data_IF_878305749535
#
_entry.id   IF_878305749535
#
_cell.length_a   1.000
_cell.length_b   1.000
_cell.length_c   1.000
_cell.angle_alpha   90.00
_cell.angle_beta   90.00
_cell.angle_gamma   90.00
#
_symmetry.space_group_name_H-M   'P 1'
#
loop_
_entity.id
_entity.type
_entity.pdbx_description
1 polymer ?
#
# COMPACT_ATOMS: atom_id res chain seq x y z
N UNK A 1 -4.41 0.68 29.71
CA UNK A 1 -5.91 0.87 29.63
C UNK A 1 -6.07 -0.37 28.23
N UNK A 2 -6.85 -1.45 28.62
CA UNK A 2 -7.44 -2.55 28.35
C UNK A 2 -8.03 -1.77 26.74
N UNK A 3 -7.41 -2.35 25.68
CA UNK A 3 -7.67 -1.98 24.88
C UNK A 3 -8.61 -3.36 24.20
N UNK A 4 -10.25 -2.42 24.53
CA UNK A 4 -11.34 -3.14 24.21
C UNK A 4 -11.62 -3.75 22.62
N UNK A 5 -11.19 -4.65 22.38
CA UNK A 5 -11.32 -5.56 21.37
C UNK A 5 -12.85 -5.43 20.93
N UNK A 6 -13.10 -4.31 19.52
CA UNK A 6 -14.32 -4.34 18.75
C UNK A 6 -14.36 -5.77 18.23
N UNK A 7 -15.65 -6.52 18.25
CA UNK A 7 -16.39 -7.59 17.11
C UNK A 7 -16.67 -6.21 15.71
N UNK A 8 -16.28 -6.88 14.20
CA UNK A 8 -16.47 -6.27 13.51
C UNK A 8 -16.71 -7.19 12.36
N UNK A 9 -18.04 -7.07 11.69
CA UNK A 9 -18.34 -7.75 10.49
C UNK A 9 -17.75 -7.21 9.13
N UNK A 10 -16.69 -8.00 8.35
CA UNK A 10 -16.66 -7.93 7.11
C UNK A 10 -17.18 -8.71 5.84
N UNK A 11 -17.53 -7.71 5.33
CA UNK A 11 -17.82 -8.54 3.61
C UNK A 11 -17.27 -8.55 2.67
N UNK A 12 -16.21 -9.63 2.42
CA UNK A 12 -15.33 -9.53 1.64
C UNK A 12 -15.87 -10.73 0.46
N UNK A 13 -16.05 -10.55 -0.67
CA UNK A 13 -16.23 -11.16 -2.01
C UNK A 13 -17.50 -12.22 -2.04
N UNK A 14 -18.76 -11.92 -0.85
CA UNK A 14 -19.62 -12.11 -0.46
C UNK A 14 -19.77 -13.44 0.67
N UNK A 15 -18.79 -13.52 1.34
CA UNK A 15 -18.57 -13.90 2.20
C UNK A 15 -18.59 -12.87 3.84
N UNK A 16 -19.06 -13.18 4.65
CA UNK A 16 -18.84 -12.17 5.85
C UNK A 16 -18.12 -13.14 6.54
N UNK A 17 -16.95 -12.09 7.45
CA UNK A 17 -15.91 -12.71 8.03
C UNK A 17 -15.80 -12.03 9.44
N UNK A 18 -16.55 -12.56 10.63
CA UNK A 18 -16.01 -11.89 12.05
C UNK A 18 -15.06 -11.55 12.44
N UNK A 19 -14.54 -10.90 13.04
CA UNK A 19 -13.20 -10.80 13.50
C UNK A 19 -12.79 -9.40 14.68
N UNK A 20 -12.45 -9.77 15.62
CA UNK A 20 -11.78 -8.97 16.92
C UNK A 20 -10.79 -8.12 16.87
N UNK A 21 -11.25 -6.32 16.37
CA UNK A 21 -9.92 -5.78 16.25
C UNK A 21 -9.90 -4.47 17.42
N UNK A 22 -8.77 -4.09 17.71
CA UNK A 22 -8.76 -2.63 18.30
C UNK A 22 -9.83 -1.55 17.23
N UNK A 23 -10.57 -0.81 17.79
CA UNK A 23 -11.43 0.62 17.39
C UNK A 23 -10.17 1.41 16.64
N UNK A 24 -9.30 1.78 16.97
CA UNK A 24 -8.38 2.78 16.44
C UNK A 24 -8.07 2.50 15.26
N UNK A 25 -7.57 0.77 14.75
CA UNK A 25 -7.70 0.31 13.04
C UNK A 25 -8.67 0.42 12.29
N UNK A 26 -10.13 0.10 13.02
CA UNK A 26 -11.44 -0.15 12.35
C UNK A 26 -11.61 0.47 11.05
N UNK A 27 -11.63 1.36 11.05
CA UNK A 27 -11.64 2.42 9.57
C UNK A 27 -10.59 1.65 8.86
N UNK A 28 -9.64 1.32 8.53
CA UNK A 28 -8.48 0.45 8.13
C UNK A 28 -9.14 -0.57 7.47
N UNK A 29 -9.55 -1.03 8.34
CA UNK A 29 -10.44 -2.67 8.05
C UNK A 29 -11.36 -2.35 7.01
N UNK A 30 -12.26 -1.33 7.08
CA UNK A 30 -13.41 -1.03 6.40
C UNK A 30 -13.11 -0.62 5.08
N UNK A 31 -11.93 0.14 4.49
CA UNK A 31 -10.99 0.78 3.70
C UNK A 31 -10.80 -0.79 3.13
N UNK A 32 -9.87 -1.40 3.49
CA UNK A 32 -9.48 -2.83 2.75
C UNK A 32 -10.72 -3.26 2.69
N UNK A 33 -11.04 -3.88 2.99
CA UNK A 33 -12.89 -4.11 2.60
C UNK A 33 -13.39 -3.78 1.34
N UNK A 34 -13.74 -2.44 1.31
CA UNK A 34 -14.13 -1.88 0.18
C UNK A 34 -12.50 -2.04 -1.27
N UNK A 35 -11.88 -1.87 -1.21
CA UNK A 35 -10.95 -2.05 -1.70
C UNK A 35 -10.94 -3.56 -2.47
N UNK A 36 -10.49 -4.70 -1.83
CA UNK A 36 -10.82 -5.84 -2.17
C UNK A 36 -12.04 -6.82 -2.91
N UNK A 37 -12.75 -5.66 -1.96
CA UNK A 37 -14.56 -5.63 -3.28
C UNK A 37 -14.84 -5.12 -4.29
N UNK A 38 -13.70 -3.88 -4.41
CA UNK A 38 -13.49 -3.06 -5.84
C UNK A 38 -12.96 -3.57 -6.90
N UNK A 39 -11.74 -4.25 -6.43
CA UNK A 39 -10.52 -5.14 -7.18
C UNK A 39 -11.05 -6.33 -7.80
N UNK A 40 -11.96 -7.24 -6.71
CA UNK A 40 -12.68 -8.65 -7.05
C UNK A 40 -13.99 -8.30 -8.40
N UNK A 41 -14.60 -7.05 -7.66
CA UNK A 41 -15.41 -6.49 -8.58
C UNK A 41 -15.00 -6.60 -10.89
N UNK A 42 -14.04 -6.26 -10.31
CA UNK A 42 -13.20 -5.51 -12.26
C UNK A 42 -12.30 -6.20 -12.22
N UNK A 43 -12.28 -7.62 -11.66
CA UNK A 43 -11.60 -8.76 -11.73
C UNK A 43 -12.46 -9.64 -13.25
N UNK A 44 -13.79 -9.98 -11.60
CA UNK A 44 -15.06 -10.08 -12.47
C UNK A 44 -15.27 -9.88 -14.14
N UNK A 45 -15.48 -8.41 -13.95
CA UNK A 45 -15.55 -7.52 -14.96
C UNK A 45 -14.67 -7.87 -16.76
N UNK A 46 -13.35 -8.17 -16.15
CA UNK A 46 -12.54 -8.43 -17.07
C UNK A 46 -12.43 -9.80 -17.18
N UNK A 47 -12.47 -10.83 -16.51
CA UNK A 47 -12.06 -11.74 -16.73
C UNK A 47 -13.88 -13.07 -17.11
N UNK A 48 -14.78 -12.10 -16.81
CA UNK A 48 -16.32 -12.85 -17.14
C UNK A 48 -16.57 -13.51 -15.64
N UNK A 49 -17.45 -14.59 -16.68
CA UNK A 49 -18.08 -15.97 -15.78
C UNK A 49 -17.14 -17.01 -15.78
N UNK A 50 -15.56 -17.18 -16.42
CA UNK A 50 -14.48 -18.10 -16.63
C UNK A 50 -13.51 -18.36 -15.31
N UNK A 51 -13.85 -17.01 -14.35
CA UNK A 51 -12.97 -16.93 -13.42
C UNK A 51 -13.37 -17.16 -11.88
N UNK A 52 -13.36 -18.28 -10.76
CA UNK A 52 -14.07 -18.43 -9.85
C UNK A 52 -13.98 -17.19 -8.73
N UNK A 53 -14.51 -17.41 -7.66
CA UNK A 53 -14.85 -16.37 -6.69
C UNK A 53 -12.95 -16.44 -6.37
N UNK A 54 -12.53 -18.20 -5.63
CA UNK A 54 -11.39 -17.97 -5.11
C UNK A 54 -10.11 -17.35 -6.07
N UNK A 55 -10.34 -17.94 -7.34
CA UNK A 55 -9.96 -17.16 -8.52
C UNK A 55 -9.14 -15.50 -8.42
N UNK A 56 -10.41 -15.02 -8.39
CA UNK A 56 -10.67 -13.79 -7.96
C UNK A 56 -9.85 -13.06 -6.73
N UNK A 57 -9.86 -13.86 -5.49
CA UNK A 57 -9.81 -13.85 -4.57
C UNK A 57 -7.86 -13.86 -4.75
N UNK A 58 -7.38 -14.99 -5.14
CA UNK A 58 -6.19 -15.00 -5.56
C UNK A 58 -5.49 -14.32 -6.44
N UNK A 59 -6.05 -13.91 -7.12
CA UNK A 59 -5.31 -12.40 -8.41
C UNK A 59 -5.57 -11.40 -7.75
N UNK A 60 -6.89 -10.84 -6.18
CA UNK A 60 -6.29 -9.82 -5.43
C UNK A 60 -5.47 -9.87 -4.50
N UNK A 61 -5.08 -10.75 -4.10
CA UNK A 61 -4.13 -11.02 -3.08
C UNK A 61 -3.05 -11.47 -3.90
N UNK A 62 -2.78 -11.87 -5.21
CA UNK A 62 -1.41 -11.77 -5.64
C UNK A 62 -1.17 -10.23 -6.08
N UNK A 63 -1.89 -9.51 -6.62
CA UNK A 63 -1.54 -7.57 -6.92
C UNK A 63 -1.31 -7.10 -5.50
N UNK A 64 -2.41 -7.24 -4.66
CA UNK A 64 -1.66 -6.78 -3.03
C UNK A 64 -0.51 -6.51 -2.66
N UNK A 65 -0.40 -7.91 -2.96
CA UNK A 65 1.39 -8.69 -2.54
C UNK A 65 2.66 -7.86 -3.67
N UNK A 66 2.06 -7.76 -4.77
CA UNK A 66 3.15 -7.33 -5.77
C UNK A 66 3.21 -5.47 -5.37
N UNK A 67 1.87 -4.95 -5.41
CA UNK A 67 2.13 -3.39 -4.90
C UNK A 67 2.63 -3.43 -3.56
N UNK A 68 2.61 -4.29 -2.72
CA UNK A 68 3.23 -4.45 -1.47
C UNK A 68 4.93 -4.37 -1.80
N UNK A 69 5.33 -5.20 -2.27
CA UNK A 69 6.36 -5.77 -2.87
C UNK A 69 6.87 -4.48 -3.66
N UNK A 70 6.01 -3.70 -4.20
CA UNK A 70 6.62 -2.65 -5.18
C UNK A 70 6.66 -1.68 -4.07
N UNK A 71 5.94 -1.42 -3.34
CA UNK A 71 5.84 0.24 -2.35
C UNK A 71 7.57 0.30 -1.46
N UNK A 72 7.35 -1.34 -0.66
CA UNK A 72 8.52 -1.64 -0.30
C UNK A 72 9.93 -1.75 -1.20
N UNK A 73 10.33 -1.86 -2.39
CA UNK A 73 11.27 -1.73 -3.08
C UNK A 73 11.41 -0.53 -3.57
N UNK A 74 9.92 0.73 -3.83
CA UNK A 74 10.13 1.70 -3.92
C UNK A 74 10.58 2.48 -3.03
N UNK A 75 10.43 2.33 -1.52
CA UNK A 75 10.84 2.98 -0.45
C UNK A 75 12.49 2.79 -0.08
N UNK A 76 13.07 1.45 -0.76
CA UNK A 76 14.59 1.21 -0.67
C UNK A 76 15.21 2.06 -2.20
N UNK A 77 14.30 1.92 -3.03
CA UNK A 77 14.91 3.08 -4.41
C UNK A 77 14.56 4.39 -4.05
N UNK A 78 13.71 4.88 -3.19
CA UNK A 78 12.97 6.24 -2.88
C UNK A 78 14.38 6.59 -1.96
N UNK A 79 14.95 6.00 -0.75
CA UNK A 79 15.97 6.42 -0.02
C UNK A 79 17.65 6.26 -0.96
N UNK A 80 17.80 5.55 -1.76
CA UNK A 80 18.89 5.60 -2.49
C UNK A 80 19.00 6.33 -3.28
N UNK A 81 17.28 7.02 -4.26
CA UNK A 81 17.15 8.22 -4.79
C UNK A 81 17.35 9.57 -4.03
N UNK A 82 16.99 9.51 -3.29
CA UNK A 82 16.70 10.65 -2.03
C UNK A 82 18.45 10.85 -1.53
N UNK A 83 19.24 10.09 -1.18
CA UNK A 83 20.54 9.62 -0.64
C UNK A 83 21.82 9.96 -2.00
N UNK A 84 21.59 10.18 -3.09
CA UNK A 84 21.67 10.67 -4.68
C UNK A 84 21.43 11.90 -4.66
N UNK A 85 20.26 12.47 -4.53
CA UNK A 85 20.16 13.74 -4.68
C UNK A 85 20.27 14.90 -3.70
N UNK A 86 20.72 13.90 -2.42
CA UNK A 86 21.51 14.91 -1.43
C UNK A 86 22.94 14.94 -1.39
N UNK A 87 23.58 13.86 -2.37
CA UNK A 87 24.76 13.92 -2.48
C UNK A 87 25.20 14.64 -3.50
N UNK A 88 24.50 14.59 -4.44
CA UNK A 88 24.29 15.98 -5.61
C UNK A 88 24.07 17.43 -5.19
N UNK A 89 23.09 17.73 -4.09
CA UNK A 89 23.00 18.89 -3.62
C UNK A 89 24.52 19.57 -2.63
N UNK A 90 24.72 18.63 -1.77
CA UNK A 90 25.83 18.83 -1.15
C UNK A 90 27.15 19.32 -2.06
N UNK A 91 27.10 18.59 -3.67
CA UNK A 91 28.50 19.11 -4.47
C UNK A 91 28.30 20.24 -5.66
N UNK A 92 27.02 20.76 -5.21
CA UNK A 92 26.12 21.77 -5.87
C UNK A 92 26.55 23.17 -5.02
N UNK A 93 26.24 23.05 -3.30
CA UNK A 93 26.80 23.39 -2.29
C UNK A 93 28.02 23.86 -2.21
N UNK A 94 28.95 22.36 -2.33
CA UNK A 94 30.31 22.89 -2.69
C UNK A 94 30.71 23.67 -3.60
N UNK A 95 30.46 23.49 -4.96
CA UNK A 95 30.69 24.27 -5.60
C UNK A 95 30.08 25.73 -5.55
N UNK A 96 29.12 25.81 -6.04
CA UNK A 96 28.61 27.27 -5.15
C UNK A 96 29.44 28.04 -4.23
N UNK A 97 29.58 27.37 -2.97
CA UNK A 97 30.47 28.21 -1.70
C UNK A 97 32.05 28.11 -2.45
N UNK A 98 32.73 26.84 -4.13
CA UNK A 98 34.19 27.25 -4.01
C UNK A 98 33.96 28.91 -5.14
N UNK A 99 32.71 29.21 -5.50
CA UNK A 99 32.44 30.17 -6.40
C UNK A 99 31.94 31.76 -5.48
N UNK A 100 32.09 31.78 -4.51
CA UNK A 100 31.84 32.78 -3.49
C UNK A 100 32.71 33.30 -2.52
N UNK A 101 33.28 33.94 -2.53
CA UNK A 101 33.13 35.22 -2.52
C UNK A 101 34.28 35.61 -3.66
N UNK A 102 34.23 36.34 -4.56
CA UNK A 102 34.75 37.52 -5.39
C UNK A 102 34.75 38.61 -4.30
N UNK A 103 35.72 39.11 -4.26
CA UNK A 103 35.05 40.63 -4.08
C UNK A 103 34.41 41.67 -5.32
#
# INVERSE_FOLDING_TARGET
MASQKQRINLKVAGKAYEMSIAPDKEEVYRMAEREVNASVTKLRKAFGDKISTEDCLAITALQLCINGISIARQSEVNDEDMAALDALSQMLDKHINSLGPNK
#
